data_IF_847582778541
#
_entry.id   IF_847582778541
#
_cell.length_a   1.000
_cell.length_b   1.000
_cell.length_c   1.000
_cell.angle_alpha   90.00
_cell.angle_beta   90.00
_cell.angle_gamma   90.00
#
_symmetry.space_group_name_H-M   'P 1'
#
loop_
_entity.id
_entity.type
_entity.pdbx_description
1 polymer ?
#
# COMPACT_ATOMS: atom_id res chain seq x y z
N UNK A 1 8.65 9.53 15.00
CA UNK A 1 6.68 10.24 14.94
C UNK A 1 7.01 11.25 13.81
N UNK A 2 7.27 10.48 12.62
CA UNK A 2 6.87 11.29 11.46
C UNK A 2 5.39 11.26 10.48
N UNK A 3 4.94 12.53 11.02
CA UNK A 3 3.87 12.54 10.43
C UNK A 3 4.14 13.13 8.74
N UNK A 4 4.01 12.83 7.80
CA UNK A 4 3.80 13.03 6.37
C UNK A 4 2.76 13.60 6.21
N UNK A 5 2.86 15.27 6.12
CA UNK A 5 2.09 16.04 5.74
C UNK A 5 1.26 15.84 4.45
N UNK A 6 -0.24 15.57 5.00
CA UNK A 6 -1.21 14.71 3.82
C UNK A 6 -1.48 15.69 3.19
N UNK A 7 -1.16 15.57 1.76
CA UNK A 7 -1.38 17.28 0.48
C UNK A 7 -2.80 17.65 0.66
N UNK A 8 -3.12 18.59 1.21
CA UNK A 8 -4.15 19.12 1.91
C UNK A 8 -5.03 19.96 0.39
N UNK A 9 -4.94 19.12 -1.12
CA UNK A 9 -5.55 19.29 -2.28
C UNK A 9 -6.92 18.40 -2.13
N UNK A 10 -7.94 19.32 -2.13
CA UNK A 10 -9.48 18.79 -2.33
C UNK A 10 -9.23 18.34 -3.91
N UNK A 11 -9.04 17.30 -4.18
CA UNK A 11 -9.20 16.21 -5.21
C UNK A 11 -10.50 16.48 -4.87
N UNK A 12 -11.55 15.86 -6.69
CA UNK A 12 -12.61 15.50 -6.37
C UNK A 12 -12.40 14.06 -6.89
N UNK A 13 -13.60 13.09 -6.23
CA UNK A 13 -13.22 11.79 -6.75
C UNK A 13 -13.16 11.43 -8.54
N UNK A 14 -13.61 12.25 -9.34
CA UNK A 14 -12.99 12.71 -10.89
C UNK A 14 -11.62 12.78 -10.72
N UNK A 15 -10.86 13.66 -10.34
CA UNK A 15 -9.32 13.70 -10.29
C UNK A 15 -8.93 13.00 -9.63
N UNK A 16 -9.05 12.23 -9.22
CA UNK A 16 -8.69 11.27 -8.49
C UNK A 16 -8.93 9.94 -9.30
N UNK A 17 -9.70 9.62 -10.19
CA UNK A 17 -9.93 8.72 -11.00
C UNK A 17 -9.03 8.66 -12.56
N UNK A 18 -9.00 10.12 -12.77
CA UNK A 18 -8.13 10.24 -13.46
C UNK A 18 -6.37 10.45 -13.25
N UNK A 19 -5.98 10.42 -12.18
CA UNK A 19 -4.61 10.65 -11.65
C UNK A 19 -4.82 9.19 -12.01
N UNK A 20 -5.41 7.98 -11.17
CA UNK A 20 -5.26 6.88 -11.31
C UNK A 20 -5.00 5.89 -12.32
N UNK A 21 -5.59 6.71 -13.79
CA UNK A 21 -5.60 6.11 -15.06
C UNK A 21 -4.39 6.37 -15.02
N UNK A 22 -3.86 7.86 -15.41
CA UNK A 22 -2.55 8.42 -15.94
C UNK A 22 -1.29 7.40 -14.98
N UNK A 23 -1.84 7.28 -13.98
CA UNK A 23 -0.30 5.93 -13.19
C UNK A 23 -0.50 4.76 -13.88
N UNK A 24 -1.25 4.23 -14.37
CA UNK A 24 -1.35 3.25 -14.89
C UNK A 24 -1.20 2.88 -16.32
N UNK A 25 -1.12 3.95 -16.99
CA UNK A 25 -0.15 4.24 -18.29
C UNK A 25 0.62 4.37 -18.47
N UNK A 26 1.62 5.22 -17.04
CA UNK A 26 3.13 4.87 -17.14
C UNK A 26 3.25 3.93 -16.92
N UNK A 27 2.70 3.07 -16.01
CA UNK A 27 3.38 1.81 -15.55
C UNK A 27 3.23 0.69 -17.01
N UNK A 28 2.07 0.55 -17.95
CA UNK A 28 2.43 0.31 -18.79
C UNK A 28 3.35 0.74 -19.47
N UNK A 29 3.35 1.77 -19.82
CA UNK A 29 4.69 2.37 -21.13
C UNK A 29 5.78 1.91 -20.23
N UNK A 30 6.54 1.50 -18.64
CA UNK A 30 7.41 1.11 -18.43
C UNK A 30 7.66 -0.15 -18.47
N UNK A 31 7.09 -0.83 -19.20
CA UNK A 31 6.71 -2.53 -19.28
C UNK A 31 6.37 -3.44 -18.01
N UNK A 32 5.34 -2.45 -17.12
CA UNK A 32 4.64 -3.48 -15.70
C UNK A 32 3.38 -4.07 -16.54
N UNK A 33 3.66 -5.18 -16.21
CA UNK A 33 2.66 -6.16 -16.15
C UNK A 33 1.13 -5.98 -15.84
N UNK A 34 1.21 -5.27 -14.48
CA UNK A 34 0.32 -4.45 -13.85
C UNK A 34 0.54 -3.64 -12.49
N UNK A 35 -0.20 -2.74 -12.43
CA UNK A 35 -0.27 -2.15 -10.86
C UNK A 35 -1.60 -2.16 -9.97
N UNK A 36 -1.28 -1.68 -8.73
CA UNK A 36 -2.08 -1.56 -7.67
C UNK A 36 -2.00 -0.29 -7.15
N UNK A 37 -2.95 0.22 -6.26
CA UNK A 37 -3.16 1.67 -5.84
C UNK A 37 -3.82 1.22 -4.45
N UNK A 38 -2.97 1.65 -3.42
CA UNK A 38 -2.95 1.29 -2.28
C UNK A 38 -3.19 2.61 -1.14
N UNK A 39 -3.76 2.50 -0.17
CA UNK A 39 -4.06 3.64 0.79
C UNK A 39 -2.66 3.64 1.57
N UNK A 40 -2.12 4.55 2.53
CA UNK A 40 -1.29 4.32 3.36
C UNK A 40 -1.54 3.57 4.73
N UNK A 41 -2.72 3.36 4.65
CA UNK A 41 -3.42 3.39 6.20
C UNK A 41 -3.13 1.45 6.13
N UNK A 42 -2.07 1.36 6.72
CA UNK A 42 -1.22 0.02 7.16
C UNK A 42 -1.89 -0.42 8.57
N UNK A 43 -2.76 -0.08 9.40
CA UNK A 43 -2.96 -0.45 10.64
C UNK A 43 -3.62 -2.00 10.64
N UNK A 44 -4.89 -2.10 9.40
CA UNK A 44 -5.17 -3.34 9.74
C UNK A 44 -4.40 -4.25 9.40
N UNK A 45 -3.59 -4.00 8.31
CA UNK A 45 -2.46 -5.05 7.51
C UNK A 45 -1.85 -5.62 8.76
N UNK A 46 -1.12 -4.39 9.34
CA UNK A 46 -0.24 -4.19 10.98
C UNK A 46 -0.89 -5.70 11.81
N UNK A 47 -2.26 -4.72 12.11
CA UNK A 47 -3.16 -6.17 13.12
C UNK A 47 -3.21 -7.89 12.50
N UNK A 48 -3.21 -7.65 11.71
CA UNK A 48 -3.73 -9.02 11.02
C UNK A 48 -1.98 -9.71 10.99
N UNK A 49 -1.04 -9.32 10.16
CA UNK A 49 0.54 -9.35 10.90
C UNK A 49 0.53 -10.01 11.60
N UNK A 50 0.51 -9.30 12.85
CA UNK A 50 0.66 -9.29 14.53
C UNK A 50 0.21 -11.07 15.06
N UNK A 51 -0.89 -11.00 14.69
CA UNK A 51 -1.74 -11.94 14.80
C UNK A 51 -1.53 -13.50 13.93
N UNK A 52 -0.87 -13.01 12.85
CA UNK A 52 -0.35 -14.50 11.90
C UNK A 52 1.21 -14.81 12.48
N UNK A 53 2.09 -13.82 13.27
CA UNK A 53 3.50 -13.95 13.63
C UNK A 53 2.85 -14.58 14.96
N UNK A 54 1.65 -13.75 15.65
CA UNK A 54 1.87 -15.09 17.06
C UNK A 54 1.25 -16.23 17.15
N UNK A 55 0.69 -16.86 15.98
CA UNK A 55 0.19 -17.80 15.45
C UNK A 55 0.76 -19.03 15.34
N UNK A 56 2.65 -18.54 15.29
CA UNK A 56 3.54 -19.36 14.80
C UNK A 56 3.54 -20.12 13.34
N UNK A 57 2.56 -18.97 12.53
CA UNK A 57 2.65 -19.50 10.94
C UNK A 57 3.79 -19.26 10.10
N UNK A 58 4.75 -18.42 11.05
CA UNK A 58 6.05 -18.27 10.39
C UNK A 58 6.68 -18.87 10.01
N UNK A 59 6.62 -20.10 10.23
CA UNK A 59 7.84 -21.59 10.39
C UNK A 59 8.89 -21.29 11.19
N UNK A 60 10.09 -21.78 10.01
CA UNK A 60 11.40 -21.37 10.46
C UNK A 60 11.77 -19.72 9.99
N UNK A 61 11.19 -19.19 9.37
CA UNK A 61 11.50 -17.73 8.75
C UNK A 61 11.52 -16.61 10.30
N UNK A 62 12.36 -17.04 11.30
CA UNK A 62 12.61 -16.41 12.50
C UNK A 62 13.02 -15.07 12.02
N UNK A 63 13.12 -14.21 10.79
CA UNK A 63 13.33 -12.76 10.77
C UNK A 63 12.24 -12.27 10.70
N UNK A 64 11.45 -12.86 10.49
CA UNK A 64 10.01 -12.17 9.78
C UNK A 64 9.12 -11.77 11.75
N UNK A 65 9.78 -12.08 12.38
CA UNK A 65 9.32 -11.50 13.78
C UNK A 65 10.41 -11.06 14.35
N UNK A 66 11.10 -10.49 14.09
CA UNK A 66 12.44 -9.23 14.25
C UNK A 66 11.94 -7.79 14.49
#
# INVERSE_FOLDING_TARGET
MNTVPKPTVALSVADLEQLAAEIKEIGAKLGFQQLGIADTQLEAAQASLDAWLEQGRHGEMRYMAR
#
